data_IF_353876526223
#
_entry.id   IF_353876526223
#
_cell.length_a   1.000
_cell.length_b   1.000
_cell.length_c   1.000
_cell.angle_alpha   90.00
_cell.angle_beta   90.00
_cell.angle_gamma   90.00
#
_symmetry.space_group_name_H-M   'P 1'
#
loop_
_entity.id
_entity.type
_entity.pdbx_description
1 polymer ?
#
# COMPACT_ATOMS: atom_id res chain seq x y z
N UNK A 1 44.23 54.67 14.10
CA UNK A 1 44.65 53.24 13.70
C UNK A 1 43.51 52.58 13.30
N UNK A 2 43.06 53.02 12.56
CA UNK A 2 41.40 51.74 12.75
C UNK A 2 41.35 51.18 11.61
N UNK A 3 41.82 49.68 11.66
CA UNK A 3 41.59 48.75 10.24
C UNK A 3 40.43 47.86 10.37
N UNK A 4 39.45 48.46 9.22
CA UNK A 4 38.37 47.90 8.98
C UNK A 4 38.32 46.59 8.38
N UNK A 5 37.53 45.79 8.94
CA UNK A 5 37.94 43.89 8.01
C UNK A 5 36.80 44.26 7.09
N UNK A 6 37.46 43.61 5.50
CA UNK A 6 36.17 43.59 4.50
C UNK A 6 35.68 42.20 4.89
N UNK A 7 34.03 42.11 5.40
CA UNK A 7 33.76 40.83 5.16
C UNK A 7 33.42 40.53 4.03
N UNK A 8 33.65 39.66 3.27
CA UNK A 8 33.77 38.79 1.73
C UNK A 8 32.36 38.05 1.74
N UNK A 9 31.71 38.78 0.81
CA UNK A 9 30.24 38.16 -0.04
C UNK A 9 30.30 36.62 -0.39
N UNK A 10 30.12 36.23 0.28
CA UNK A 10 30.22 34.02 -0.27
C UNK A 10 28.63 34.25 -1.28
N UNK A 11 29.61 33.96 -2.37
CA UNK A 11 28.05 33.85 -3.48
C UNK A 11 27.16 33.10 -3.29
N UNK A 12 25.90 33.28 -3.56
CA UNK A 12 24.79 32.26 -3.25
C UNK A 12 24.86 31.35 -4.56
N UNK A 13 25.05 30.27 -4.58
CA UNK A 13 24.71 29.33 -5.66
C UNK A 13 22.99 29.47 -5.81
N UNK A 14 23.13 29.42 -7.37
CA UNK A 14 21.86 29.69 -7.66
C UNK A 14 20.45 28.38 -7.63
N UNK A 15 19.53 27.95 -6.88
CA UNK A 15 19.34 27.03 -5.97
C UNK A 15 18.68 25.90 -7.08
N UNK A 16 18.79 24.86 -7.27
CA UNK A 16 18.23 24.02 -8.56
C UNK A 16 16.39 24.35 -8.53
N UNK A 17 16.51 24.25 -9.74
CA UNK A 17 14.91 24.47 -9.96
C UNK A 17 14.16 23.34 -9.37
N UNK A 18 12.88 24.01 -8.81
CA UNK A 18 12.17 23.21 -8.29
C UNK A 18 11.27 22.03 -9.14
N UNK A 19 11.40 20.98 -8.73
CA UNK A 19 10.65 20.02 -9.89
C UNK A 19 9.18 20.29 -10.16
N UNK A 20 9.25 20.25 -11.77
CA UNK A 20 7.85 20.75 -12.05
C UNK A 20 7.02 19.70 -11.91
N UNK A 21 5.99 20.32 -11.41
CA UNK A 21 4.48 19.38 -10.56
C UNK A 21 4.29 18.22 -11.73
N UNK A 22 4.21 17.18 -10.83
CA UNK A 22 3.82 16.24 -11.53
C UNK A 22 2.11 16.44 -11.81
N UNK A 23 1.68 15.40 -12.71
CA UNK A 23 0.21 15.79 -13.64
C UNK A 23 -0.35 14.67 -12.71
N UNK A 24 -1.54 15.35 -12.80
CA UNK A 24 -2.36 14.34 -11.21
C UNK A 24 -2.67 13.00 -12.00
N UNK A 25 -2.70 12.19 -11.24
CA UNK A 25 -3.05 10.83 -11.63
C UNK A 25 -4.41 10.46 -12.51
N UNK A 26 -4.34 9.74 -13.63
CA UNK A 26 -5.28 9.66 -14.44
C UNK A 26 -5.82 8.10 -14.01
N UNK A 27 -7.00 8.39 -12.92
CA UNK A 27 -7.71 6.96 -12.71
C UNK A 27 -8.26 6.25 -13.85
N UNK A 28 -8.11 5.43 -13.66
CA UNK A 28 -8.46 3.89 -15.04
C UNK A 28 -9.69 3.48 -14.73
N UNK A 29 -10.75 3.24 -15.74
CA UNK A 29 -11.93 2.46 -15.13
C UNK A 29 -10.98 0.92 -14.73
N UNK A 30 -11.62 0.35 -13.74
CA UNK A 30 -12.89 0.16 -13.18
C UNK A 30 -12.74 1.21 -11.70
N UNK A 31 -11.49 1.71 -11.45
CA UNK A 31 -11.62 2.44 -10.32
C UNK A 31 -12.01 3.84 -10.62
N UNK A 32 -12.32 4.40 -9.43
CA UNK A 32 -12.84 6.16 -9.19
C UNK A 32 -12.28 6.53 -8.09
N UNK A 33 -12.46 8.00 -7.86
CA UNK A 33 -11.95 8.71 -6.83
C UNK A 33 -13.32 9.63 -6.71
N UNK A 34 -13.84 9.12 -5.20
CA UNK A 34 -14.88 10.00 -5.16
C UNK A 34 -14.88 11.16 -3.90
N UNK A 35 -15.04 12.23 -4.12
CA UNK A 35 -15.00 13.33 -3.37
C UNK A 35 -16.38 13.48 -2.22
N UNK A 36 -15.86 13.40 -0.86
CA UNK A 36 -17.26 13.37 0.35
C UNK A 36 -16.05 14.11 1.30
N UNK A 37 -16.99 15.25 1.83
CA UNK A 37 -16.89 15.79 3.34
C UNK A 37 -15.23 16.40 3.03
N UNK A 38 -14.54 16.90 2.12
CA UNK A 38 -13.03 17.03 1.95
C UNK A 38 -12.34 16.34 1.64
N UNK A 39 -12.78 14.97 2.01
CA UNK A 39 -11.97 13.84 1.46
C UNK A 39 -12.04 13.41 0.42
N UNK A 40 -10.90 12.65 -0.28
CA UNK A 40 -11.06 11.58 -1.46
C UNK A 40 -10.56 10.04 -1.23
N UNK A 41 -11.60 9.48 -1.87
CA UNK A 41 -11.84 7.93 -1.61
C UNK A 41 -11.82 7.43 -3.04
N UNK A 42 -10.80 6.33 -3.10
CA UNK A 42 -10.43 5.33 -4.32
C UNK A 42 -11.28 4.57 -4.06
N UNK A 43 -12.46 3.94 -5.07
CA UNK A 43 -13.35 2.72 -5.17
C UNK A 43 -13.38 1.86 -6.09
N UNK A 44 -13.68 0.61 -6.10
CA UNK A 44 -14.04 -0.05 -7.09
C UNK A 44 -15.31 -0.29 -7.83
N UNK A 45 -15.63 -0.14 -9.30
CA UNK A 45 -17.18 0.16 -9.63
C UNK A 45 -17.56 -1.75 -9.55
N UNK A 46 -16.74 -2.89 -9.70
CA UNK A 46 -17.52 -3.85 -9.68
C UNK A 46 -18.15 -3.92 -8.08
N UNK A 47 -17.09 -3.84 -6.79
CA UNK A 47 -17.75 -3.72 -5.78
C UNK A 47 -19.23 -2.93 -5.39
N UNK A 48 -18.86 -1.72 -6.13
CA UNK A 48 -20.18 -0.91 -5.18
C UNK A 48 -21.37 -1.16 -6.53
N UNK A 49 -21.87 -2.49 -6.97
CA UNK A 49 -23.10 -3.23 -7.29
C UNK A 49 -23.20 -3.83 -6.60
N UNK A 50 -22.05 -4.79 -5.03
CA UNK A 50 -22.79 -5.03 -4.22
C UNK A 50 -23.80 -4.29 -3.15
N UNK A 51 -24.86 -4.18 -3.24
CA UNK A 51 -25.70 -3.43 -1.97
C UNK A 51 -24.86 -3.80 -0.73
N UNK A 52 -24.75 -4.79 -0.08
CA UNK A 52 -24.60 -5.03 1.03
C UNK A 52 -23.16 -4.79 1.31
N UNK A 53 -22.33 -4.26 0.64
CA UNK A 53 -20.51 -4.01 0.51
C UNK A 53 -20.45 -2.96 0.81
N UNK A 54 -19.52 -2.75 1.95
CA UNK A 54 -19.21 -1.05 2.29
C UNK A 54 -17.65 -1.61 1.58
N UNK A 55 -16.84 -0.46 0.98
CA UNK A 55 -15.15 -0.40 0.39
C UNK A 55 -15.03 0.71 0.54
N UNK A 56 -13.43 0.92 0.63
CA UNK A 56 -12.99 2.02 0.05
C UNK A 56 -11.47 2.00 0.17
N UNK A 57 -10.90 2.29 -0.27
CA UNK A 57 -9.11 2.97 -0.12
C UNK A 57 -9.11 4.07 0.42
N UNK A 58 -8.44 4.85 1.41
CA UNK A 58 -8.29 6.29 1.84
C UNK A 58 -7.16 6.69 1.08
N UNK A 59 -7.20 7.94 0.63
CA UNK A 59 -6.33 8.88 0.09
C UNK A 59 -5.70 9.56 1.78
N UNK A 60 -4.87 10.57 1.80
CA UNK A 60 -4.14 11.22 2.52
C UNK A 60 -5.00 12.63 2.24
N UNK A 61 -5.90 12.91 1.25
CA UNK A 61 -6.22 14.54 1.37
C UNK A 61 -7.50 14.30 2.21
N UNK A 62 -7.50 15.46 3.00
CA UNK A 62 -8.34 16.17 4.32
C UNK A 62 -8.10 15.77 5.67
N UNK A 63 -9.14 15.21 6.54
CA UNK A 63 -8.52 15.40 7.88
C UNK A 63 -8.22 16.59 8.72
N UNK A 64 -7.42 15.68 9.59
CA UNK A 64 -7.31 16.97 11.01
C UNK A 64 -6.49 16.71 11.41
N UNK A 65 -5.21 16.03 11.13
CA UNK A 65 -3.96 15.50 11.26
C UNK A 65 -2.52 16.70 10.60
N UNK A 66 -2.08 17.25 11.41
CA UNK A 66 -0.63 18.11 10.78
C UNK A 66 0.59 16.89 10.79
N UNK A 67 1.40 16.85 9.49
CA UNK A 67 2.27 16.05 9.61
C UNK A 67 3.32 17.13 10.03
N UNK A 68 4.58 16.02 10.23
CA UNK A 68 5.94 17.13 10.91
C UNK A 68 6.16 18.20 9.07
N UNK A 69 6.03 18.02 7.99
CA UNK A 69 5.96 18.63 7.57
C UNK A 69 5.04 20.18 7.38
N UNK A 70 4.15 20.16 8.46
CA UNK A 70 3.21 21.18 8.29
C UNK A 70 1.79 21.01 7.28
N UNK A 71 2.17 20.06 6.70
CA UNK A 71 0.82 19.45 5.96
C UNK A 71 -0.15 19.19 6.62
N UNK A 72 -1.32 19.52 6.00
CA UNK A 72 -2.80 18.78 6.87
C UNK A 72 -3.03 17.72 6.20
N UNK A 73 -3.47 16.41 6.96
CA UNK A 73 -3.73 15.26 6.07
C UNK A 73 -4.56 14.35 7.09
N UNK A 74 -5.07 13.28 6.17
CA UNK A 74 -5.78 12.15 6.54
C UNK A 74 -4.84 11.02 7.03
N UNK A 75 -4.28 10.81 8.14
CA UNK A 75 -3.77 9.61 9.16
C UNK A 75 -4.79 8.99 9.89
N UNK A 76 -4.68 7.76 9.65
CA UNK A 76 -5.61 7.00 9.85
C UNK A 76 -5.18 5.44 10.77
N UNK A 77 -3.84 5.94 11.36
CA UNK A 77 -3.11 5.20 12.29
C UNK A 77 -2.45 5.89 13.23
N UNK A 78 -2.12 5.39 14.36
CA UNK A 78 -1.76 5.78 15.31
C UNK A 78 0.26 5.52 15.21
N UNK A 79 0.90 6.77 14.50
CA UNK A 79 1.81 7.18 14.65
C UNK A 79 2.42 7.71 15.57
N UNK A 80 3.71 7.76 16.16
CA UNK A 80 4.32 8.64 17.07
C UNK A 80 4.27 10.20 16.57
N UNK A 81 3.97 10.51 16.06
CA UNK A 81 4.48 11.79 15.81
C UNK A 81 2.29 12.62 15.99
N UNK A 82 1.62 12.11 15.95
CA UNK A 82 -0.25 12.35 15.45
C UNK A 82 -0.90 11.65 17.13
N UNK A 83 -1.86 12.64 17.57
CA UNK A 83 -2.59 12.16 18.91
C UNK A 83 -3.63 10.92 18.47
N UNK A 84 -3.72 10.36 19.49
CA UNK A 84 -4.66 9.22 19.56
C UNK A 84 -6.15 10.23 19.14
N UNK A 85 -6.34 11.53 19.58
CA UNK A 85 -7.59 11.71 19.27
C UNK A 85 -7.76 12.24 18.23
N UNK A 86 -6.84 12.99 17.38
CA UNK A 86 -6.56 13.16 15.88
C UNK A 86 -6.81 11.79 14.85
N UNK A 87 -6.20 11.11 15.33
CA UNK A 87 -6.47 9.60 14.65
C UNK A 87 -7.92 9.32 14.49
N UNK A 88 -8.68 9.05 15.67
CA UNK A 88 -9.55 8.74 15.32
C UNK A 88 -10.78 9.41 15.53
N UNK A 89 -10.70 11.26 15.37
CA UNK A 89 -11.40 11.75 14.24
C UNK A 89 -11.72 11.53 12.84
N UNK A 90 -10.36 11.26 12.65
CA UNK A 90 -10.23 10.85 11.28
C UNK A 90 -10.58 9.78 10.62
N UNK A 91 -10.79 8.83 11.58
CA UNK A 91 -11.29 7.25 11.57
C UNK A 91 -12.64 7.40 11.21
N UNK A 92 -13.53 8.25 12.11
CA UNK A 92 -14.58 8.38 12.18
C UNK A 92 -15.18 9.32 11.06
N UNK A 93 -14.33 10.05 10.70
CA UNK A 93 -14.25 10.89 9.60
C UNK A 93 -14.46 9.84 7.88
N UNK A 94 -13.78 9.21 8.25
CA UNK A 94 -13.26 8.45 7.22
C UNK A 94 -14.76 6.85 7.52
N UNK A 95 -14.73 6.49 7.95
CA UNK A 95 -16.01 6.22 8.62
C UNK A 95 -17.55 6.64 7.29
N UNK A 96 -17.76 7.91 8.14
CA UNK A 96 -18.44 8.95 7.82
C UNK A 96 -18.92 8.83 6.44
N UNK A 97 -17.79 9.04 5.68
CA UNK A 97 -17.82 9.26 4.30
C UNK A 97 -18.16 8.14 3.69
N UNK A 98 -17.79 7.23 3.93
CA UNK A 98 -17.98 5.79 3.50
C UNK A 98 -19.93 5.63 3.84
N UNK A 99 -20.49 6.00 4.68
CA UNK A 99 -21.72 5.77 5.31
C UNK A 99 -21.57 4.45 6.25
N UNK A 100 -20.45 4.07 6.75
CA UNK A 100 -20.39 3.11 7.80
C UNK A 100 -19.83 3.70 9.23
N UNK A 101 -20.64 4.57 9.63
CA UNK A 101 -20.66 4.61 11.22
C UNK A 101 -21.12 3.99 11.99
N UNK A 102 -22.35 2.78 11.27
CA UNK A 102 -23.34 1.28 12.04
C UNK A 102 -21.78 0.26 12.18
N UNK A 103 -20.63 0.47 11.26
CA UNK A 103 -20.18 -0.65 11.40
C UNK A 103 -18.64 -0.44 12.38
N UNK A 104 -18.47 -1.85 13.09
CA UNK A 104 -17.07 -1.57 13.98
C UNK A 104 -16.00 -1.99 13.02
N UNK A 105 -15.25 -0.92 13.05
CA UNK A 105 -13.79 -0.77 12.72
C UNK A 105 -12.97 -1.74 13.38
N UNK A 106 -11.83 -2.91 12.23
CA UNK A 106 -11.59 -3.81 13.11
C UNK A 106 -10.96 -3.90 12.27
N UNK A 107 -9.12 -3.14 13.42
CA UNK A 107 -7.89 -3.03 12.18
C UNK A 107 -6.76 -4.30 13.18
N UNK A 108 -5.90 -4.98 12.62
CA UNK A 108 -4.95 -5.95 13.52
C UNK A 108 -3.66 -4.88 13.75
N UNK A 109 -3.29 -5.66 14.77
CA UNK A 109 -1.44 -5.05 14.96
C UNK A 109 -0.57 -5.76 13.57
N UNK A 110 -0.36 -5.19 12.58
CA UNK A 110 -0.10 -6.04 11.52
C UNK A 110 1.49 -5.71 11.70
N UNK A 111 2.26 -7.08 11.20
CA UNK A 111 3.93 -7.03 11.55
C UNK A 111 4.57 -7.82 10.13
N UNK A 112 3.79 -7.98 8.78
CA UNK A 112 4.30 -8.08 7.79
C UNK A 112 4.32 -10.05 8.02
N UNK A 113 3.43 -10.29 8.49
CA UNK A 113 2.98 -11.90 8.87
C UNK A 113 2.38 -12.07 7.45
N UNK A 114 1.79 -13.71 7.79
CA UNK A 114 1.03 -14.38 6.92
C UNK A 114 0.23 -14.74 7.46
N UNK A 115 0.11 -14.22 8.93
CA UNK A 115 -0.97 -14.57 9.51
C UNK A 115 -2.54 -14.36 9.46
N UNK A 116 -3.85 -14.90 8.92
CA UNK A 116 -5.06 -14.40 9.02
C UNK A 116 -5.86 -14.86 9.88
N UNK A 117 -7.05 -13.55 10.46
CA UNK A 117 -8.07 -13.95 11.42
C UNK A 117 -9.26 -14.22 10.63
N UNK A 118 -10.22 -14.81 11.38
CA UNK A 118 -11.39 -14.88 10.53
C UNK A 118 -12.07 -14.27 11.98
N UNK A 119 -13.22 -13.34 11.70
CA UNK A 119 -14.04 -12.98 12.72
C UNK A 119 -15.43 -13.18 12.41
N UNK A 120 -15.72 -13.17 13.18
CA UNK A 120 -17.98 -13.43 13.81
C UNK A 120 -18.47 -12.22 14.58
N UNK A 121 -17.39 -11.71 14.97
CA UNK A 121 -17.57 -10.64 16.19
C UNK A 121 -16.41 -9.64 16.37
N UNK A 122 -16.77 -8.62 16.76
CA UNK A 122 -15.53 -7.67 17.20
C UNK A 122 -14.76 -8.43 18.22
N UNK A 123 -13.59 -8.19 18.07
CA UNK A 123 -12.71 -8.77 19.01
C UNK A 123 -12.40 -8.15 20.59
N UNK A 124 -12.38 -9.05 21.44
CA UNK A 124 -12.12 -8.20 22.88
C UNK A 124 -10.66 -7.84 23.05
N UNK A 125 -9.74 -8.08 21.93
CA UNK A 125 -8.47 -7.50 21.66
C UNK A 125 -8.19 -7.29 20.75
N UNK A 126 -7.38 -6.34 20.38
CA UNK A 126 -6.37 -6.16 19.01
C UNK A 126 -5.51 -7.58 18.73
N UNK A 127 -5.71 -8.15 17.51
CA UNK A 127 -4.56 -9.62 17.39
C UNK A 127 -3.74 -9.17 16.49
N UNK A 128 -2.44 -9.95 16.74
CA UNK A 128 -1.51 -9.85 15.63
C UNK A 128 -1.82 -10.72 14.48
N UNK A 129 -1.25 -9.96 13.06
CA UNK A 129 -1.96 -10.29 11.96
C UNK A 129 -1.77 -9.65 10.82
N UNK A 130 -1.96 -9.66 9.99
CA UNK A 130 -1.87 -9.19 8.47
C UNK A 130 -2.92 -9.49 7.35
N UNK A 131 -3.87 -10.18 7.60
CA UNK A 131 -5.05 -10.19 7.20
C UNK A 131 -6.22 -11.02 8.25
N UNK A 132 -7.38 -10.13 8.14
CA UNK A 132 -8.69 -10.31 8.33
C UNK A 132 -10.04 -11.17 7.06
N UNK A 133 -10.56 -11.74 7.44
CA UNK A 133 -12.08 -12.29 6.98
C UNK A 133 -13.43 -11.98 7.93
N UNK A 134 -14.38 -11.98 7.14
CA UNK A 134 -15.70 -11.97 8.10
C UNK A 134 -16.90 -12.13 6.79
N UNK A 135 -17.91 -12.71 7.23
CA UNK A 135 -19.25 -12.68 6.64
C UNK A 135 -19.93 -12.23 7.35
N UNK A 136 -20.11 -11.96 8.22
CA UNK A 136 -20.78 -10.98 9.89
C UNK A 136 -21.28 -9.30 9.06
N UNK A 137 -22.37 -9.19 9.72
CA UNK A 137 -22.79 -8.02 8.87
C UNK A 137 -22.69 -6.89 10.51
N UNK A 138 -22.21 -5.62 9.99
CA UNK A 138 -21.59 -4.72 11.73
C UNK A 138 -20.21 -4.82 11.22
N UNK A 139 -19.23 -5.01 11.13
CA UNK A 139 -17.67 -5.12 11.13
C UNK A 139 -17.12 -4.93 9.44
N UNK A 140 -16.14 -3.93 9.69
CA UNK A 140 -15.49 -3.39 9.20
C UNK A 140 -14.13 -3.24 9.28
N UNK A 141 -13.93 -4.50 8.17
CA UNK A 141 -12.37 -4.99 8.40
C UNK A 141 -11.30 -3.60 7.87
N UNK A 142 -9.95 -3.91 8.05
CA UNK A 142 -9.31 -2.73 7.96
C UNK A 142 -7.77 -3.10 7.90
N UNK A 143 -7.18 -2.85 6.81
CA UNK A 143 -5.77 -2.81 6.77
C UNK A 143 -5.25 -1.53 6.50
N UNK A 144 -3.79 -1.45 7.12
CA UNK A 144 -3.24 0.25 7.25
C UNK A 144 -1.83 -0.07 6.26
N UNK A 145 -1.64 1.19 5.54
CA UNK A 145 -0.46 0.77 4.56
C UNK A 145 -0.33 2.27 4.30
N UNK A 146 0.98 2.04 4.12
CA UNK A 146 2.31 3.21 3.28
C UNK A 146 2.90 2.42 2.71
N UNK A 147 2.97 2.31 1.31
CA UNK A 147 3.26 1.87 0.37
C UNK A 147 3.31 -0.07 0.26
N UNK A 148 2.93 -0.48 1.32
CA UNK A 148 2.62 -2.09 1.22
C UNK A 148 1.49 -1.97 0.43
N UNK A 149 1.19 -3.54 -0.24
CA UNK A 149 -0.30 -4.15 -0.93
C UNK A 149 -1.56 -3.86 -0.25
N UNK A 150 -2.42 -3.37 0.18
CA UNK A 150 -3.46 -3.59 0.34
C UNK A 150 -4.31 -4.23 -0.95
N UNK A 151 -5.26 -5.84 -0.27
CA UNK A 151 -5.79 -6.55 -0.88
C UNK A 151 -7.45 -6.73 -0.32
N UNK A 152 -8.45 -6.25 -1.18
CA UNK A 152 -9.70 -6.54 -0.66
C UNK A 152 -10.43 -7.33 -1.56
N UNK A 153 -10.73 -8.92 -0.72
CA UNK A 153 -11.19 -9.97 -1.42
C UNK A 153 -12.63 -9.71 -1.02
N UNK A 154 -13.82 -10.05 -2.20
CA UNK A 154 -15.06 -10.12 -1.95
C UNK A 154 -15.56 -11.35 -2.58
N UNK A 155 -16.28 -11.95 -1.74
CA UNK A 155 -17.60 -13.39 -2.36
C UNK A 155 -18.49 -13.00 -2.09
N UNK A 156 -19.36 -12.41 -3.51
CA UNK A 156 -21.06 -11.64 -3.91
C UNK A 156 -21.88 -12.39 -2.97
N UNK A 157 -22.04 -13.89 -3.16
CA UNK A 157 -22.97 -14.73 -3.12
C UNK A 157 -22.99 -15.15 -1.43
N UNK A 158 -21.63 -15.30 -0.81
CA UNK A 158 -21.30 -15.61 0.09
C UNK A 158 -21.52 -14.75 1.17
N UNK A 159 -21.12 -13.22 1.15
CA UNK A 159 -21.44 -12.01 1.48
C UNK A 159 -20.31 -11.86 2.19
N UNK A 160 -19.13 -12.54 1.80
CA UNK A 160 -17.85 -12.49 2.73
C UNK A 160 -16.66 -11.79 2.27
N UNK A 161 -15.96 -10.99 2.97
CA UNK A 161 -15.00 -10.04 2.95
C UNK A 161 -14.05 -10.45 3.42
N UNK A 162 -12.38 -10.04 2.90
CA UNK A 162 -11.35 -10.14 3.41
C UNK A 162 -10.80 -9.16 3.46
N UNK A 163 -9.79 -8.63 4.44
CA UNK A 163 -8.91 -7.15 4.20
C UNK A 163 -7.15 -8.15 4.25
N UNK A 164 -6.65 -7.74 3.55
CA UNK A 164 -5.02 -8.14 3.18
C UNK A 164 -4.38 -7.05 3.31
N UNK A 165 -3.23 -6.67 4.02
CA UNK A 165 -1.92 -6.34 3.69
C UNK A 165 -0.83 -7.00 3.59
N UNK A 166 -0.21 -6.96 2.04
CA UNK A 166 0.76 -7.74 1.59
C UNK A 166 1.81 -6.48 1.76
N UNK A 167 3.06 -6.91 2.48
CA UNK A 167 4.35 -6.12 2.80
C UNK A 167 5.23 -7.22 1.40
N UNK A 168 6.30 -7.00 0.93
CA UNK A 168 7.24 -7.96 0.50
C UNK A 168 7.16 -9.81 1.51
N UNK A 169 7.43 -9.36 2.91
CA UNK A 169 7.50 -10.39 3.84
C UNK A 169 6.04 -11.21 3.73
N UNK A 170 5.19 -10.47 3.83
CA UNK A 170 3.73 -11.80 3.62
C UNK A 170 3.23 -12.05 2.37
N UNK A 171 3.89 -11.04 1.20
CA UNK A 171 3.93 -11.54 -0.55
C UNK A 171 4.65 -12.88 -0.79
N UNK A 172 5.96 -13.03 0.29
CA UNK A 172 6.79 -13.96 0.30
C UNK A 172 6.23 -15.13 0.70
N UNK A 173 5.64 -14.86 1.99
CA UNK A 173 5.17 -15.87 3.15
C UNK A 173 3.33 -16.34 2.18
N UNK A 174 3.17 -15.93 1.60
CA UNK A 174 1.88 -16.54 0.43
C UNK A 174 0.66 -15.82 0.85
N UNK A 175 0.11 -14.56 1.67
CA UNK A 175 -1.00 -14.19 2.36
C UNK A 175 -1.71 -14.28 1.78
N UNK A 176 -1.97 -13.73 0.28
CA UNK A 176 -2.98 -13.70 -0.40
C UNK A 176 -3.42 -15.03 -0.93
N UNK A 177 -2.83 -16.02 -1.06
CA UNK A 177 -3.29 -17.31 -1.28
C UNK A 177 -3.89 -18.15 -0.15
N UNK A 178 -2.79 -17.53 1.07
CA UNK A 178 -3.62 -18.43 2.48
C UNK A 178 -4.86 -17.62 2.48
N UNK A 179 -4.90 -16.76 2.49
CA UNK A 179 -6.67 -15.79 2.85
C UNK A 179 -7.17 -16.23 1.80
N UNK A 180 -7.39 -16.47 0.36
CA UNK A 180 -8.21 -17.46 -0.19
C UNK A 180 -8.28 -18.70 0.06
N UNK A 181 -8.05 -19.51 0.78
CA UNK A 181 -7.42 -20.42 1.53
C UNK A 181 -8.51 -20.32 2.66
N UNK A 182 -8.43 -19.74 3.54
CA UNK A 182 -9.27 -19.48 4.49
C UNK A 182 -10.87 -19.13 4.40
N UNK A 183 -11.21 -18.21 3.16
CA UNK A 183 -12.21 -17.83 2.89
C UNK A 183 -12.71 -19.27 2.41
N UNK A 184 -12.05 -20.41 1.67
CA UNK A 184 -13.02 -21.63 1.18
C UNK A 184 -13.36 -21.83 2.56
N UNK A 185 -12.16 -22.36 3.49
CA UNK A 185 -11.98 -23.28 4.25
C UNK A 185 -13.99 -22.80 5.41
N UNK A 186 -13.53 -21.27 5.43
CA UNK A 186 -14.50 -20.60 6.78
C UNK A 186 -16.11 -20.57 6.05
N UNK A 187 -15.98 -19.97 4.93
CA UNK A 187 -17.39 -19.99 4.27
C UNK A 187 -17.91 -20.66 3.00
N UNK A 188 -16.89 -21.72 2.69
CA UNK A 188 -17.58 -22.66 1.17
C UNK A 188 -17.10 -21.73 0.11
N UNK A 189 -16.25 -20.38 -0.03
CA UNK A 189 -15.82 -19.24 -0.99
C UNK A 189 -15.96 -20.30 -2.03
N UNK A 190 -16.05 -20.18 -3.42
CA UNK A 190 -15.04 -20.78 -4.74
C UNK A 190 -14.35 -19.94 -5.08
N UNK A 191 -13.13 -19.99 -4.93
CA UNK A 191 -12.08 -18.67 -5.48
C UNK A 191 -12.23 -18.05 -7.20
N UNK A 192 -13.01 -19.28 -7.55
CA UNK A 192 -13.57 -18.39 -9.07
C UNK A 192 -14.46 -17.60 -9.01
N UNK A 193 -15.19 -17.39 -7.94
CA UNK A 193 -16.18 -16.17 -7.80
C UNK A 193 -15.88 -15.21 -7.14
N UNK A 194 -14.74 -15.11 -6.43
CA UNK A 194 -13.79 -14.17 -5.53
C UNK A 194 -13.49 -12.95 -6.48
N UNK A 195 -13.81 -11.61 -6.14
CA UNK A 195 -13.49 -10.52 -6.47
C UNK A 195 -12.41 -10.27 -5.79
N UNK A 196 -11.03 -9.66 -6.08
CA UNK A 196 -10.25 -9.11 -5.96
C UNK A 196 -10.11 -7.71 -6.39
N UNK A 197 -9.54 -6.66 -5.37
CA UNK A 197 -9.04 -4.92 -5.53
C UNK A 197 -7.65 -5.31 -5.05
N UNK A 198 -6.62 -5.39 -5.94
CA UNK A 198 -5.55 -4.46 -5.46
C UNK A 198 -5.03 -3.35 -5.44
N UNK A 199 -5.04 -2.48 -4.31
CA UNK A 199 -4.98 -1.33 -4.26
C UNK A 199 -3.84 -0.55 -4.76
N UNK A 200 -4.29 0.99 -4.35
CA UNK A 200 -3.03 1.95 -4.54
C UNK A 200 -1.61 0.93 -3.54
N UNK A 201 -0.58 1.23 -4.08
CA UNK A 201 0.64 0.49 -3.59
C UNK A 201 1.89 1.15 -3.84
N UNK A 202 2.90 0.97 -2.97
CA UNK A 202 4.25 1.66 -3.94
C UNK A 202 4.64 0.56 -5.12
N UNK A 203 4.76 1.08 -6.49
CA UNK A 203 5.05 0.19 -7.55
C UNK A 203 6.41 0.23 -8.42
N UNK A 204 6.93 -0.87 -9.04
CA UNK A 204 8.43 -1.06 -9.79
C UNK A 204 8.84 0.04 -9.87
N UNK A 205 8.14 1.62 -10.73
CA UNK A 205 8.64 3.01 -10.71
C UNK A 205 9.73 3.11 -9.70
N UNK A 206 9.49 2.52 -8.15
CA UNK A 206 9.83 3.19 -6.90
C UNK A 206 10.26 2.09 -6.15
N UNK A 207 10.13 0.84 -6.23
CA UNK A 207 10.38 0.10 -5.41
C UNK A 207 11.58 -0.76 -5.10
N UNK A 208 12.61 -0.70 -5.18
CA UNK A 208 13.97 -0.17 -5.20
C UNK A 208 14.35 -1.66 -4.73
N UNK A 209 15.01 -2.77 -4.47
CA UNK A 209 15.15 -3.79 -3.39
C UNK A 209 16.83 -4.16 -3.71
N UNK A 210 17.23 -5.09 -2.45
CA UNK A 210 18.26 -5.74 -2.41
C UNK A 210 18.39 -6.62 -3.97
N UNK A 211 18.87 -7.49 -4.59
CA UNK A 211 19.35 -8.85 -5.39
C UNK A 211 19.00 -10.14 -4.00
N UNK A 212 19.30 -9.77 -2.94
CA UNK A 212 19.16 -11.13 -2.14
C UNK A 212 17.09 -11.53 -2.39
N UNK A 213 16.43 -10.09 -2.14
CA UNK A 213 15.04 -10.89 -2.58
C UNK A 213 14.47 -11.29 -3.71
N UNK A 214 15.53 -10.88 -5.02
CA UNK A 214 15.64 -12.42 -6.51
C UNK A 214 15.62 -13.48 -5.34
N UNK A 215 16.95 -13.86 -4.75
CA UNK A 215 16.56 -15.43 -4.72
C UNK A 215 15.66 -15.57 -3.93
N UNK A 216 15.08 -15.09 -2.60
CA UNK A 216 13.87 -15.33 -1.73
C UNK A 216 12.93 -15.51 -2.87
N UNK A 217 12.64 -15.03 -3.99
CA UNK A 217 11.46 -14.64 -4.44
C UNK A 217 11.29 -16.31 -5.64
N UNK A 218 12.01 -16.33 -5.94
CA UNK A 218 12.55 -17.42 -7.23
C UNK A 218 12.89 -18.86 -6.42
N UNK A 219 13.12 -18.64 -5.57
CA UNK A 219 12.91 -20.07 -4.49
C UNK A 219 11.59 -20.59 -4.04
N UNK A 220 10.18 -19.55 -3.67
CA UNK A 220 9.19 -19.93 -3.88
C UNK A 220 8.20 -19.45 -5.01
N UNK A 221 8.36 -19.01 -6.04
CA UNK A 221 7.56 -19.04 -7.39
C UNK A 221 7.97 -19.03 -8.59
N UNK A 222 7.79 -19.73 -9.24
CA UNK A 222 8.28 -20.04 -10.56
C UNK A 222 7.98 -18.91 -11.98
N UNK A 223 7.36 -17.94 -11.21
CA UNK A 223 6.98 -17.27 -12.12
C UNK A 223 8.24 -15.78 -11.44
N UNK A 224 8.68 -15.75 -10.50
CA UNK A 224 9.29 -14.64 -10.00
C UNK A 224 10.46 -14.08 -10.68
N UNK A 225 10.51 -14.17 -11.60
CA UNK A 225 11.82 -13.77 -12.67
C UNK A 225 11.16 -12.25 -12.79
N UNK A 226 9.68 -12.54 -13.42
CA UNK A 226 8.64 -11.53 -13.72
C UNK A 226 8.54 -10.46 -12.85
N UNK A 227 9.00 -10.64 -11.50
CA UNK A 227 8.12 -9.48 -10.54
C UNK A 227 9.30 -8.90 -10.54
N UNK A 228 10.24 -9.17 -10.59
CA UNK A 228 11.97 -8.25 -11.02
C UNK A 228 12.04 -7.15 -12.52
N UNK A 229 12.25 -5.68 -12.29
CA UNK A 229 12.88 -5.06 -13.60
C UNK A 229 14.52 -4.93 -12.92
N UNK A 230 15.25 -4.97 -14.03
CA UNK A 230 16.72 -4.57 -13.84
C UNK A 230 16.53 -3.00 -13.82
N UNK A 231 17.01 -2.42 -12.76
CA UNK A 231 17.51 -1.47 -12.58
C UNK A 231 18.80 -1.22 -14.08
N UNK A 232 18.46 -0.47 -15.25
CA UNK A 232 19.26 0.16 -16.25
C UNK A 232 19.89 1.21 -15.60
N UNK A 233 21.42 0.76 -14.57
CA UNK A 233 22.19 2.29 -14.29
C UNK A 233 22.73 3.45 -16.10
N UNK A 234 21.78 4.20 -16.21
CA UNK A 234 21.62 4.92 -17.57
C UNK A 234 23.05 5.19 -18.11
N UNK A 235 24.11 4.51 -17.81
CA UNK A 235 25.29 4.49 -18.48
C UNK A 235 25.36 3.04 -18.62
N UNK A 236 25.72 2.78 -20.00
CA UNK A 236 26.68 1.40 -20.67
C UNK A 236 28.05 1.57 -19.81
N UNK A 237 28.17 0.45 -18.90
CA UNK A 237 29.45 0.08 -18.73
C UNK A 237 30.19 0.58 -19.76
N UNK A 238 31.33 1.39 -19.25
CA UNK A 238 32.32 1.48 -20.61
C UNK A 238 33.16 0.40 -20.06
N UNK A 239 33.77 -0.85 -21.50
CA UNK A 239 33.87 -1.89 -20.55
C UNK A 239 35.90 -1.50 -20.35
N UNK A 240 35.86 -0.32 -20.73
CA UNK A 240 37.10 0.09 -20.23
C UNK A 240 37.58 0.43 -18.65
N UNK A 241 36.35 0.78 -18.16
CA UNK A 241 36.29 1.62 -16.77
C UNK A 241 37.03 0.81 -15.76
N UNK A 242 36.44 -0.27 -15.90
CA UNK A 242 36.60 -1.42 -14.93
C UNK A 242 37.91 -1.87 -14.73
N UNK A 243 38.68 -1.78 -15.57
CA UNK A 243 40.45 -2.11 -15.98
C UNK A 243 41.19 -1.60 -15.43
N UNK A 244 41.09 -0.15 -15.28
CA UNK A 244 42.15 1.02 -14.40
C UNK A 244 41.72 1.87 -13.11
N UNK A 245 40.57 1.53 -12.27
CA UNK A 245 40.21 2.16 -11.40
C UNK A 245 39.85 1.46 -9.87
N UNK A 246 39.36 0.16 -9.62
CA UNK A 246 39.61 -0.08 -8.57
C UNK A 246 40.95 -0.94 -7.73
N UNK A 247 40.88 -0.21 -7.03
CA UNK A 247 41.92 -0.65 -5.39
C UNK A 247 41.39 -1.83 -5.19
N UNK A 248 42.25 -3.00 -4.80
CA UNK A 248 42.46 -3.71 -4.62
C UNK A 248 41.45 -4.20 -3.01
N UNK A 249 40.32 -4.83 -3.17
CA UNK A 249 39.51 -5.18 -2.18
C UNK A 249 38.28 -4.33 -2.31
N UNK A 250 37.96 -3.30 -3.40
CA UNK A 250 36.11 -2.38 -3.73
C UNK A 250 35.69 -3.73 -4.62
N UNK A 251 34.47 -3.88 -3.86
CA UNK A 251 33.25 -5.01 -4.46
C UNK A 251 32.48 -3.94 -5.26
N UNK A 252 32.09 -3.79 -6.25
CA UNK A 252 31.24 -3.21 -7.28
C UNK A 252 29.91 -2.91 -6.05
N UNK A 253 29.08 -1.87 -6.61
CA UNK A 253 27.87 -1.13 -5.39
C UNK A 253 26.89 -2.86 -5.66
N UNK A 254 26.06 -2.84 -4.74
CA UNK A 254 25.09 -4.15 -5.10
C UNK A 254 24.10 -3.81 -6.11
N UNK A 255 23.50 -4.80 -7.19
CA UNK A 255 22.74 -4.79 -8.43
C UNK A 255 21.65 -4.64 -7.79
N UNK A 256 21.13 -3.50 -7.59
CA UNK A 256 19.54 -3.64 -7.00
C UNK A 256 18.84 -3.56 -8.17
N UNK A 257 17.16 -3.95 -8.18
CA UNK A 257 16.50 -4.11 -8.49
C UNK A 257 15.23 -3.23 -8.06
N UNK A 258 14.34 -3.88 -9.27
CA UNK A 258 12.66 -2.75 -8.49
C UNK A 258 11.81 -4.21 -8.63
N UNK A 259 10.88 -4.36 -7.76
CA UNK A 259 10.21 -5.34 -7.16
C UNK A 259 9.01 -4.98 -7.09
N UNK A 260 7.92 -5.66 -7.96
CA UNK A 260 6.27 -5.24 -8.27
C UNK A 260 5.79 -6.29 -7.46
N UNK A 261 5.54 -5.77 -6.48
CA UNK A 261 4.33 -6.72 -5.44
C UNK A 261 3.16 -6.71 -5.88
N UNK A 262 2.58 -5.53 -6.73
CA UNK A 262 1.39 -5.91 -7.15
C UNK A 262 1.36 -6.83 -8.40
N UNK A 263 2.10 -7.24 -8.81
CA UNK A 263 2.23 -8.23 -10.25
C UNK A 263 2.59 -10.01 -9.19
N UNK A 264 3.46 -9.97 -8.03
CA UNK A 264 3.48 -10.94 -7.10
C UNK A 264 2.10 -11.65 -6.56
N UNK A 265 1.86 -10.46 -6.04
CA UNK A 265 0.06 -10.72 -5.40
C UNK A 265 -0.87 -10.95 -6.39
N UNK A 266 -0.63 -10.56 -7.70
CA UNK A 266 -1.96 -10.95 -8.42
C UNK A 266 -1.64 -12.48 -9.20
N UNK A 267 -0.24 -12.53 -9.07
CA UNK A 267 -0.14 -14.11 -10.08
C UNK A 267 -0.48 -14.83 -8.50
N UNK A 268 -0.35 -14.64 -7.10
CA UNK A 268 -0.75 -15.41 -5.87
C UNK A 268 -2.69 -16.09 -6.20
N UNK A 269 -2.75 -14.72 -6.32
CA UNK A 269 -4.18 -15.18 -6.36
C UNK A 269 -4.85 -15.71 -7.80
N UNK A 270 -4.54 -15.89 -8.98
CA UNK A 270 -4.72 -16.28 -9.92
C UNK A 270 -3.91 -18.25 -9.76
N UNK A 271 -2.85 -18.15 -8.87
CA UNK A 271 -2.75 -19.40 -8.44
C UNK A 271 -3.88 -19.99 -7.74
N UNK A 272 -4.23 -19.65 -6.73
CA UNK A 272 -5.31 -19.62 -6.00
C UNK A 272 -6.14 -19.98 -6.48
N UNK A 273 -6.85 -19.63 -7.46
CA UNK A 273 -7.98 -19.90 -8.33
C UNK A 273 -8.92 -19.06 -8.60
N UNK A 274 -8.45 -17.49 -8.65
CA UNK A 274 -9.22 -16.72 -8.96
C UNK A 274 -9.14 -16.78 -10.83
N UNK A 275 -10.00 -16.09 -10.95
CA UNK A 275 -10.40 -15.93 -12.31
C UNK A 275 -9.90 -14.39 -12.57
N UNK A 276 -9.08 -14.41 -14.43
CA UNK A 276 -8.25 -12.99 -14.44
C UNK A 276 -9.49 -11.66 -14.35
N UNK A 277 -10.31 -12.04 -14.94
CA UNK A 277 -10.93 -11.11 -14.88
C UNK A 277 -11.74 -10.50 -13.82
N UNK A 278 -11.26 -11.22 -12.63
CA UNK A 278 -11.63 -10.76 -11.57
C UNK A 278 -11.13 -10.15 -10.24
N UNK A 279 -9.58 -9.99 -10.74
CA UNK A 279 -8.76 -8.94 -10.29
C UNK A 279 -8.28 -7.71 -10.93
N UNK A 280 -9.10 -7.17 -10.38
CA UNK A 280 -8.55 -5.16 -10.38
C UNK A 280 -7.22 -4.63 -9.66
N UNK A 281 -6.66 -4.11 -10.43
CA UNK A 281 -5.14 -3.89 -10.03
C UNK A 281 -5.05 -2.40 -10.24
N UNK A 282 -5.03 -1.73 -9.09
CA UNK A 282 -4.52 -0.31 -9.29
C UNK A 282 -2.86 0.04 -9.56
N UNK A 283 -2.82 1.04 -10.70
CA UNK A 283 -1.88 1.61 -10.99
C UNK A 283 -1.36 2.38 -10.78
N UNK A 284 -1.95 3.19 -9.34
CA UNK A 284 -1.43 3.92 -8.58
C UNK A 284 0.03 3.94 -7.85
N UNK A 285 1.04 4.20 -7.65
CA UNK A 285 2.28 4.38 -6.88
C UNK A 285 2.17 4.95 -5.93
N UNK A 286 2.10 5.22 -4.91
CA UNK A 286 2.29 5.21 -3.45
C UNK A 286 3.24 6.51 -3.37
N UNK A 287 4.00 6.19 -4.18
CA UNK A 287 5.68 6.89 -3.89
C UNK A 287 5.70 8.18 -5.08
N UNK A 288 4.66 7.17 -6.33
CA UNK A 288 4.87 8.94 -7.32
C UNK A 288 3.98 9.56 -7.12
N UNK A 289 3.11 9.61 -6.48
CA UNK A 289 2.02 10.09 -6.06
C UNK A 289 1.46 10.83 -4.52
N UNK A 290 2.68 11.19 -3.89
CA UNK A 290 2.78 11.44 -2.63
C UNK A 290 1.78 12.88 -2.40
N UNK A 291 1.16 13.32 -3.61
CA UNK A 291 0.18 14.66 -3.02
C UNK A 291 -1.29 14.11 -2.96
N UNK A 292 -1.58 12.33 -2.95
CA UNK A 292 -2.75 11.78 -2.86
C UNK A 292 -2.47 10.78 -2.06
N UNK A 293 -1.18 9.93 -1.72
CA UNK A 293 -1.29 9.07 -1.04
C UNK A 293 -0.21 9.39 0.25
N UNK A 294 -0.58 8.39 1.43
CA UNK A 294 1.37 8.52 2.14
C UNK A 294 2.19 7.26 1.73
N UNK A 295 3.70 7.87 1.73
CA UNK A 295 4.31 6.79 1.19
C UNK A 295 5.87 6.35 2.13
N UNK A 296 5.95 5.45 2.61
CA UNK A 296 7.09 5.30 3.63
C UNK A 296 8.41 5.07 3.05
N UNK A 297 8.47 4.99 2.10
CA UNK A 297 9.81 4.94 1.27
C UNK A 297 10.02 6.37 1.08
N UNK A 298 9.02 7.70 0.97
CA UNK A 298 9.33 8.99 0.82
C UNK A 298 9.70 9.64 1.74
N UNK A 299 8.50 9.25 2.95
CA UNK A 299 8.45 10.41 4.17
C UNK A 299 9.60 9.29 5.43
N UNK A 300 9.14 8.44 5.24
CA UNK A 300 10.12 7.99 6.44
C UNK A 300 9.25 7.74 8.00
N UNK A 301 10.00 8.09 8.44
CA UNK A 301 9.39 8.02 10.18
C UNK A 301 8.24 9.46 10.03
N UNK A 302 7.70 10.25 9.40
CA UNK A 302 7.13 11.15 9.25
C UNK A 302 5.76 10.64 8.28
N UNK A 303 6.04 10.09 7.89
CA UNK A 303 5.02 9.26 6.70
C UNK A 303 3.36 8.84 8.05
N UNK A 304 2.35 8.85 7.48
CA UNK A 304 1.29 8.68 7.70
C UNK A 304 0.48 7.21 7.46
N UNK A 305 -0.31 6.73 7.68
CA UNK A 305 -1.02 5.51 7.28
C UNK A 305 -2.34 5.45 6.41
N UNK A 306 -2.46 5.01 5.24
CA UNK A 306 -4.32 4.97 4.58
C UNK A 306 -4.71 3.38 4.99
N UNK A 307 -5.92 3.61 4.69
CA UNK A 307 -6.96 2.62 5.43
C UNK A 307 -7.28 1.63 3.66
N UNK A 308 -7.19 0.72 3.81
CA UNK A 308 -8.07 -0.67 2.91
C UNK A 308 -9.58 -0.82 3.57
N UNK A 309 -10.58 -0.78 3.41
CA UNK A 309 -11.54 -1.32 4.31
C UNK A 309 -12.96 -2.06 3.70
N UNK A 310 -13.34 -2.96 3.99
CA UNK A 310 -13.80 -3.78 3.86
C UNK A 310 -15.27 -4.35 4.69
N UNK A 311 -16.45 -3.76 4.66
CA UNK A 311 -17.33 -4.77 5.45
C UNK A 311 -18.70 -4.99 5.13
N UNK A 312 -19.38 -5.72 6.15
CA UNK A 312 -20.87 -6.54 5.37
C UNK A 312 -21.71 -5.54 6.25
N UNK A 313 -22.50 -5.31 5.47
CA UNK A 313 -23.87 -4.53 5.80
C UNK A 313 -25.09 -5.75 6.03
N UNK A 314 -26.62 -5.14 6.55
CA UNK A 314 -27.28 -6.00 6.69
C UNK A 314 -28.20 -5.92 5.40
#
# INVERSE_FOLDING_TARGET
MHRALRTSLAGRQPGKPLPRPRPRPQIAAPWSLRRVDGLQILELAPFKRLHWLVHGFSTRTGGCSILPSGERALNLSYTEWDSRETVTQNRKAFQRALGAERLNLVALRQFHSAVVHPFAAVPSEPRNGDASLTNAAGLLLAVQTADCVPILLVHPKKRAVAAIHAGWRGTLARIAEKTVGEMRMKFGSNPSDILAAIGPAIGACCYEVGTELVTEFTSQFPDAEGYFDELRTGEEPNPLQWLNMMPPGHQPPPKSVRLDLRKANRSQLLAAGLRDAHIFVSDLCTACHTDLFFSYRKEAAGSGRLLAVGGVIE
#
